data_IF_988228473571
#
_entry.id   IF_988228473571
#
_cell.length_a   1.000
_cell.length_b   1.000
_cell.length_c   1.000
_cell.angle_alpha   90.00
_cell.angle_beta   90.00
_cell.angle_gamma   90.00
#
_symmetry.space_group_name_H-M   'P 1'
#
loop_
_entity.id
_entity.type
_entity.pdbx_description
1 polymer ?
#
# COMPACT_ATOMS: atom_id res chain seq x y z
N UNK A 1 -3.36 66.83 -47.12
CA UNK A 1 -4.13 66.31 -45.58
C UNK A 1 -3.51 65.16 -45.14
N UNK A 2 -3.07 65.42 -43.66
CA UNK A 2 -3.24 64.10 -42.41
C UNK A 2 -1.60 63.49 -42.52
N UNK A 3 -0.78 63.95 -41.77
CA UNK A 3 0.27 62.74 -40.84
C UNK A 3 -0.13 62.33 -40.09
N UNK A 4 0.07 61.07 -40.27
CA UNK A 4 0.42 59.90 -39.04
C UNK A 4 1.78 59.62 -38.25
N UNK A 5 1.69 59.96 -36.90
CA UNK A 5 2.92 59.57 -36.15
C UNK A 5 2.46 58.35 -35.73
N UNK A 6 3.23 57.16 -35.55
CA UNK A 6 3.02 55.72 -34.92
C UNK A 6 4.13 56.21 -34.00
N UNK A 7 3.61 56.44 -32.28
CA UNK A 7 4.37 56.13 -30.90
C UNK A 7 4.60 55.22 -30.70
N UNK A 8 5.77 54.77 -30.76
CA UNK A 8 6.31 53.60 -30.13
C UNK A 8 6.24 53.69 -28.34
N UNK A 9 5.54 52.61 -27.84
CA UNK A 9 5.29 51.91 -26.86
C UNK A 9 6.57 51.05 -26.29
N UNK A 10 7.73 51.30 -25.54
CA UNK A 10 8.44 50.64 -24.89
C UNK A 10 7.82 50.10 -23.51
N UNK A 11 7.67 48.51 -23.49
CA UNK A 11 6.97 47.81 -22.58
C UNK A 11 7.81 47.57 -21.63
N UNK A 12 8.90 47.82 -20.54
CA UNK A 12 9.62 46.96 -19.75
C UNK A 12 9.14 45.83 -18.56
N UNK A 13 9.70 44.63 -19.26
CA UNK A 13 9.23 43.84 -18.35
C UNK A 13 10.22 43.65 -17.34
N UNK A 14 9.25 43.29 -15.77
CA UNK A 14 9.79 43.41 -14.28
C UNK A 14 9.69 42.26 -13.94
N UNK A 15 10.33 41.07 -13.72
CA UNK A 15 10.79 39.98 -13.54
C UNK A 15 10.77 39.92 -12.43
N UNK A 16 10.03 38.64 -11.37
CA UNK A 16 9.78 38.49 -10.54
C UNK A 16 9.95 37.18 -10.14
N UNK A 17 11.39 37.30 -9.55
CA UNK A 17 12.14 35.72 -9.16
C UNK A 17 11.53 35.30 -7.62
N UNK A 18 10.20 34.41 -8.16
CA UNK A 18 10.05 33.12 -6.89
C UNK A 18 11.03 32.55 -6.32
N UNK A 19 11.23 32.65 -5.42
CA UNK A 19 12.25 31.92 -4.68
C UNK A 19 11.23 31.04 -3.93
N UNK A 20 10.99 29.56 -4.29
CA UNK A 20 10.36 28.52 -4.40
C UNK A 20 11.43 27.64 -3.24
N UNK A 21 10.80 27.99 -2.08
CA UNK A 21 11.83 26.77 -1.20
C UNK A 21 10.95 25.36 -1.22
N UNK A 22 11.84 24.17 -1.31
CA UNK A 22 11.49 23.15 -1.84
C UNK A 22 11.25 22.37 -0.33
N UNK A 23 10.19 21.92 0.19
CA UNK A 23 10.34 21.50 1.24
C UNK A 23 11.15 19.84 1.02
N UNK A 24 11.68 19.77 2.51
CA UNK A 24 12.75 18.77 2.61
C UNK A 24 12.53 17.34 2.06
N UNK A 25 12.75 16.47 0.82
CA UNK A 25 12.13 15.52 0.23
C UNK A 25 13.10 14.50 1.37
N UNK A 26 12.42 14.05 2.14
CA UNK A 26 12.51 13.17 3.27
C UNK A 26 12.51 11.66 2.57
N UNK A 27 13.51 11.22 2.07
CA UNK A 27 13.94 9.65 1.05
C UNK A 27 13.44 9.22 1.92
N UNK A 28 12.23 8.33 2.12
CA UNK A 28 12.07 6.55 2.45
C UNK A 28 13.67 6.14 2.55
N UNK A 29 14.10 5.31 4.00
CA UNK A 29 15.01 4.80 3.51
C UNK A 29 14.72 3.44 2.99
N UNK A 30 16.25 3.01 2.47
CA UNK A 30 16.25 1.91 1.51
C UNK A 30 15.83 0.66 1.91
N UNK A 31 15.58 -0.15 1.79
CA UNK A 31 15.29 -1.60 2.62
C UNK A 31 16.47 -2.30 2.25
N UNK A 32 16.99 -2.81 3.59
CA UNK A 32 17.91 -4.00 3.18
C UNK A 32 18.05 -5.35 3.03
N UNK A 33 19.29 -5.68 2.46
CA UNK A 33 18.50 -6.80 1.10
C UNK A 33 17.59 -8.14 1.44
N UNK A 34 17.46 -8.96 2.88
CA UNK A 34 16.73 -9.86 2.40
C UNK A 34 15.07 -9.08 2.83
N UNK A 35 14.88 -7.71 2.73
CA UNK A 35 13.79 -7.16 2.51
C UNK A 35 13.47 -6.25 0.61
N UNK A 36 14.39 -6.35 -0.07
CA UNK A 36 14.65 -6.07 -0.82
C UNK A 36 13.64 -6.34 -1.97
N UNK A 37 12.64 -7.60 -1.67
CA UNK A 37 11.44 -8.48 -2.61
C UNK A 37 10.72 -7.36 -2.33
N UNK A 38 10.42 -6.37 -1.71
CA UNK A 38 9.15 -6.06 -0.81
C UNK A 38 9.52 -4.72 -1.64
N UNK A 39 10.94 -3.72 -2.46
CA UNK A 39 10.37 -2.28 -2.75
C UNK A 39 9.58 -1.73 -3.78
N UNK A 40 8.73 -2.94 -4.72
CA UNK A 40 8.31 -2.37 -5.40
C UNK A 40 6.83 -2.12 -4.85
N UNK A 41 6.23 -2.30 -3.80
CA UNK A 41 5.48 -2.49 -2.94
C UNK A 41 5.30 -1.39 -1.96
N UNK A 42 6.48 -1.07 -1.56
CA UNK A 42 6.90 0.19 -0.24
C UNK A 42 6.35 1.74 -0.88
N UNK A 43 6.52 2.16 0.14
CA UNK A 43 6.28 3.95 0.14
C UNK A 43 5.17 4.07 -0.73
N UNK A 44 4.33 3.34 -0.81
CA UNK A 44 3.02 3.43 -1.70
C UNK A 44 1.65 3.35 -1.04
N UNK A 45 0.53 4.20 -1.81
CA UNK A 45 -0.90 3.70 -0.85
C UNK A 45 -1.65 2.77 -1.66
N UNK A 46 -2.21 1.65 -1.85
CA UNK A 46 -3.08 0.83 -2.33
C UNK A 46 -4.36 0.62 -2.66
N UNK A 47 -5.35 1.24 -3.16
CA UNK A 47 -6.59 0.75 -3.16
C UNK A 47 -6.95 0.55 -4.10
N UNK A 48 -8.00 -0.33 -3.91
CA UNK A 48 -9.11 -1.15 -4.46
C UNK A 48 -11.14 -0.98 -4.38
N UNK A 49 -11.48 -0.52 -5.40
CA UNK A 49 -12.56 -0.22 -4.67
C UNK A 49 -14.13 -1.08 -5.98
N UNK A 50 -14.69 -1.24 -5.54
CA UNK A 50 -15.78 -1.86 -6.07
C UNK A 50 -17.22 -1.11 -5.66
N UNK A 51 -18.15 -1.09 -6.82
CA UNK A 51 -19.43 -0.51 -6.50
C UNK A 51 -18.78 1.32 -6.17
N UNK A 52 -20.34 1.59 -5.96
CA UNK A 52 -20.72 3.09 -5.66
C UNK A 52 -20.74 3.45 -4.01
N UNK A 53 -20.04 4.53 -3.13
CA UNK A 53 -20.16 4.69 -2.11
C UNK A 53 -21.62 4.76 -1.72
N UNK A 54 -22.49 4.07 -0.88
CA UNK A 54 -23.68 4.08 -0.51
C UNK A 54 -24.63 3.27 -0.90
N UNK A 55 -24.29 2.62 -2.11
CA UNK A 55 -24.96 1.37 -2.78
C UNK A 55 -24.81 -0.45 -2.22
N UNK A 56 -25.60 -0.90 -2.11
CA UNK A 56 -25.32 -2.32 -1.56
C UNK A 56 -24.07 -3.02 -2.33
N UNK A 57 -23.12 -3.91 -1.76
CA UNK A 57 -22.17 -4.39 -2.62
C UNK A 57 -21.04 -3.08 -2.76
N UNK A 58 -20.91 -2.20 -2.38
CA UNK A 58 -19.48 -1.15 -1.96
C UNK A 58 -18.64 -1.89 -1.17
N UNK A 59 -17.32 -1.74 -1.72
CA UNK A 59 -16.08 -2.46 -1.22
C UNK A 59 -15.08 -1.72 -1.44
N UNK A 60 -14.20 -1.04 -0.53
CA UNK A 60 -13.23 -0.14 -0.63
C UNK A 60 -11.97 -0.43 0.78
N UNK A 61 -10.89 -1.31 -0.04
CA UNK A 61 -9.55 -1.56 0.70
C UNK A 61 -8.78 -0.54 0.05
N UNK A 62 -8.27 -0.03 1.05
CA UNK A 62 -7.41 0.59 1.02
C UNK A 62 -6.06 0.43 1.95
N UNK A 63 -4.25 0.02 1.44
CA UNK A 63 -3.29 -0.41 2.51
C UNK A 63 -2.28 1.05 2.07
N UNK A 64 -1.94 1.34 2.65
CA UNK A 64 -0.95 2.30 3.09
C UNK A 64 0.91 1.07 3.33
N UNK A 65 1.70 1.16 2.52
CA UNK A 65 2.80 0.17 2.73
C UNK A 65 4.05 1.59 3.43
N UNK A 66 5.07 1.21 4.33
CA UNK A 66 5.47 2.37 4.56
C UNK A 66 6.99 1.44 4.99
N UNK A 67 8.55 1.89 4.65
CA UNK A 67 9.45 1.71 5.33
C UNK A 67 9.85 2.40 6.64
N UNK A 68 10.58 2.02 7.49
CA UNK A 68 10.27 1.92 8.79
C UNK A 68 11.61 1.47 9.55
N UNK A 69 12.21 2.02 10.94
CA UNK A 69 13.65 1.17 11.50
C UNK A 69 14.74 1.18 10.52
N UNK A 70 14.88 2.35 9.36
CA UNK A 70 15.90 2.36 8.91
C UNK A 70 16.17 1.87 7.95
N UNK A 71 15.20 1.00 7.15
CA UNK A 71 14.82 -0.11 6.25
C UNK A 71 15.18 -1.50 6.75
N UNK A 72 14.79 -1.37 8.28
CA UNK A 72 14.78 -3.07 8.80
C UNK A 72 13.49 -3.74 8.71
N UNK A 73 12.26 -2.54 8.79
CA UNK A 73 11.26 -3.21 8.50
C UNK A 73 9.95 -2.55 7.72
N UNK A 74 8.81 -2.99 7.20
CA UNK A 74 7.58 -2.60 6.46
C UNK A 74 6.74 -2.59 7.58
N UNK A 75 6.10 -1.31 8.00
CA UNK A 75 4.99 -0.99 8.42
C UNK A 75 3.53 -0.84 7.16
N UNK A 76 2.81 -1.55 7.45
CA UNK A 76 1.52 -2.15 6.39
C UNK A 76 0.33 -1.15 7.19
N UNK A 77 -0.95 -0.11 6.81
CA UNK A 77 -1.48 -0.03 7.47
C UNK A 77 -2.57 -0.08 6.52
N UNK A 78 -4.02 -1.06 6.85
CA UNK A 78 -5.09 -1.70 6.11
C UNK A 78 -6.12 -0.90 6.41
N UNK A 79 -7.11 -0.73 6.13
CA UNK A 79 -8.43 -0.75 6.47
C UNK A 79 -9.51 -0.94 5.25
N UNK A 80 -10.31 -1.35 5.70
CA UNK A 80 -11.78 -1.85 4.58
C UNK A 80 -13.10 -0.74 5.10
N UNK A 81 -13.61 -0.02 4.07
CA UNK A 81 -14.56 0.66 4.39
C UNK A 81 -14.60 1.66 5.49
N UNK A 82 -13.61 2.40 5.27
CA UNK A 82 -13.50 3.48 5.99
C UNK A 82 -13.37 3.17 7.50
N UNK A 83 -12.48 2.31 7.72
CA UNK A 83 -12.09 1.70 9.28
C UNK A 83 -13.33 0.52 9.55
N UNK A 84 -14.10 -0.07 8.94
CA UNK A 84 -15.08 -1.15 9.42
C UNK A 84 -14.14 -2.02 10.08
N UNK A 85 -13.47 -2.72 8.94
CA UNK A 85 -12.07 -3.38 9.28
C UNK A 85 -10.79 -2.78 9.02
N UNK A 86 -9.62 -3.22 9.32
CA UNK A 86 -8.48 -2.78 9.39
C UNK A 86 -7.51 -3.04 10.91
N UNK A 87 -6.26 -3.02 10.10
CA UNK A 87 -5.44 -3.10 11.04
C UNK A 87 -3.71 -3.06 10.92
N UNK A 88 -2.94 -3.05 11.31
CA UNK A 88 -1.50 -3.12 11.23
C UNK A 88 -0.59 -3.96 11.24
N UNK A 89 0.01 -4.47 10.11
CA UNK A 89 1.23 -5.32 9.44
C UNK A 89 2.44 -4.90 10.30
N UNK A 90 3.19 -5.78 10.85
CA UNK A 90 5.12 -5.20 10.93
C UNK A 90 5.77 -6.18 10.09
N UNK A 91 6.11 -6.05 8.94
CA UNK A 91 6.77 -6.96 8.39
C UNK A 91 8.46 -6.64 8.79
N UNK A 92 9.28 -7.90 9.19
CA UNK A 92 10.64 -7.59 9.30
C UNK A 92 11.37 -8.71 8.98
N UNK A 93 12.69 -8.94 8.63
CA UNK A 93 13.95 -10.14 8.58
C UNK A 93 13.75 -10.66 9.96
N UNK A 94 13.58 -11.83 10.09
CA UNK A 94 13.92 -13.10 11.39
C UNK A 94 15.64 -13.93 10.83
N UNK A 95 16.46 -13.31 11.05
CA UNK A 95 17.96 -13.49 11.29
C UNK A 95 18.26 -14.63 11.75
N UNK A 96 17.70 -15.50 12.60
CA UNK A 96 17.76 -16.65 13.56
C UNK A 96 16.84 -17.75 12.28
N UNK A 97 15.82 -17.78 11.66
CA UNK A 97 15.32 -18.32 11.19
C UNK A 97 15.32 -18.08 9.60
N UNK A 98 16.21 -17.02 8.84
CA UNK A 98 16.27 -16.75 7.97
C UNK A 98 15.31 -16.57 7.04
N UNK A 99 14.04 -16.14 7.61
CA UNK A 99 12.77 -15.92 6.47
C UNK A 99 12.47 -14.59 6.95
N UNK A 100 11.21 -13.64 5.73
CA UNK A 100 10.73 -12.67 6.64
C UNK A 100 9.31 -13.53 7.06
N UNK A 101 9.30 -12.41 8.33
CA UNK A 101 8.36 -12.83 9.35
C UNK A 101 6.79 -11.34 9.43
N UNK A 102 5.69 -11.53 9.51
CA UNK A 102 5.00 -10.42 9.77
C UNK A 102 3.80 -10.91 10.95
N UNK A 103 3.45 -9.84 11.37
CA UNK A 103 2.61 -10.06 12.39
C UNK A 103 1.33 -8.97 12.08
N UNK A 104 0.09 -9.00 11.48
CA UNK A 104 -0.78 -8.53 11.32
C UNK A 104 -1.90 -8.37 12.40
N UNK A 105 -1.82 -7.20 13.37
CA UNK A 105 -2.93 -7.32 14.15
C UNK A 105 -4.48 -6.47 13.82
N UNK A 106 -5.27 -7.04 14.03
CA UNK A 106 -6.71 -6.37 13.61
C UNK A 106 -7.62 -5.30 15.02
N UNK A 107 -8.50 -4.84 14.28
CA UNK A 107 -9.40 -4.22 14.99
C UNK A 107 -10.48 -4.81 15.18
N UNK A 108 -10.68 -6.21 14.69
CA UNK A 108 -11.48 -7.09 15.49
C UNK A 108 -10.80 -8.13 16.43
N UNK A 109 -9.78 -7.84 17.01
CA UNK A 109 -9.24 -8.00 18.37
C UNK A 109 -8.76 -9.80 17.78
N UNK A 110 -8.22 -10.07 16.63
CA UNK A 110 -7.69 -11.09 16.38
C UNK A 110 -6.40 -10.68 15.94
N UNK A 111 -5.41 -11.69 15.60
CA UNK A 111 -4.21 -11.54 14.72
C UNK A 111 -3.58 -12.34 13.69
N UNK A 112 -2.87 -12.64 13.02
CA UNK A 112 -2.04 -13.66 12.03
C UNK A 112 -0.66 -13.14 12.77
N UNK A 113 -0.09 -14.43 12.66
CA UNK A 113 1.07 -14.45 12.22
C UNK A 113 1.87 -15.06 10.56
N UNK A 114 2.83 -14.50 10.16
CA UNK A 114 2.97 -14.69 8.81
C UNK A 114 4.39 -14.61 8.24
N UNK A 115 4.30 -15.39 7.34
CA UNK A 115 5.70 -15.91 6.48
C UNK A 115 5.82 -15.08 5.00
N UNK A 116 6.82 -14.44 4.66
CA UNK A 116 7.03 -14.25 2.93
C UNK A 116 8.11 -14.57 2.80
N UNK A 117 7.95 -15.30 0.98
CA UNK A 117 8.38 -15.85 0.52
C UNK A 117 9.13 -15.55 -1.21
N UNK A 118 9.88 -15.09 -1.88
CA UNK A 118 9.43 -15.17 -3.07
C UNK A 118 9.69 -16.27 -3.66
N UNK A 119 8.60 -16.00 -4.85
CA UNK A 119 8.43 -17.17 -5.55
C UNK A 119 8.36 -16.22 -7.30
N UNK A 120 9.40 -16.81 -7.99
CA UNK A 120 9.79 -16.23 -9.44
C UNK A 120 9.53 -14.28 -9.06
N UNK A 121 8.46 -14.10 -10.07
CA UNK A 121 8.36 -12.27 -9.64
C UNK A 121 7.09 -11.79 -8.52
N UNK A 122 7.00 -12.60 -7.97
CA UNK A 122 5.68 -12.67 -7.16
C UNK A 122 6.28 -12.61 -5.39
N UNK A 123 5.56 -12.73 -4.80
CA UNK A 123 5.41 -13.09 -3.12
C UNK A 123 4.38 -13.43 -2.52
N UNK A 124 4.88 -14.65 -1.88
CA UNK A 124 4.09 -15.79 -1.23
C UNK A 124 3.48 -15.47 0.25
N UNK A 125 2.48 -15.31 0.70
CA UNK A 125 2.17 -15.12 1.96
C UNK A 125 1.56 -15.84 2.40
N UNK A 126 2.01 -16.78 3.59
CA UNK A 126 1.40 -17.50 4.56
C UNK A 126 1.27 -16.96 5.66
N UNK A 127 -0.40 -17.24 6.15
CA UNK A 127 -0.65 -16.55 7.55
C UNK A 127 -1.17 -17.41 8.47
N UNK A 128 -1.04 -17.65 9.66
CA UNK A 128 -1.96 -18.13 10.67
C UNK A 128 -2.64 -17.78 11.48
N UNK A 129 -3.82 -17.74 11.29
CA UNK A 129 -4.91 -16.69 12.42
C UNK A 129 -5.12 -17.46 13.77
N UNK A 130 -4.88 -16.51 14.73
CA UNK A 130 -5.35 -16.62 15.60
C UNK A 130 -5.85 -15.83 16.93
N UNK A 131 -6.70 -15.56 17.40
CA UNK A 131 -7.73 -15.20 18.77
C UNK A 131 -8.89 -14.88 18.30
N UNK A 132 -9.20 -15.72 17.33
CA UNK A 132 -10.75 -15.87 16.74
C UNK A 132 -10.92 -17.28 16.63
N UNK A 133 -12.37 -17.39 17.40
CA UNK A 133 -13.22 -18.53 17.37
C UNK A 133 -14.05 -19.16 15.62
N UNK A 134 -13.79 -17.54 14.61
CA UNK A 134 -14.84 -17.75 13.82
C UNK A 134 -13.18 -17.11 12.38
N UNK A 135 -14.21 -17.44 11.23
CA UNK A 135 -13.22 -17.03 10.18
C UNK A 135 -12.11 -18.15 10.01
N UNK A 136 -11.18 -17.66 8.64
CA UNK A 136 -10.33 -18.43 8.39
C UNK A 136 -9.31 -19.21 9.49
N UNK A 137 -8.83 -20.15 9.50
CA UNK A 137 -7.75 -20.76 10.26
C UNK A 137 -6.35 -20.29 9.59
N UNK A 138 -6.36 -20.21 8.43
CA UNK A 138 -4.91 -19.81 7.40
C UNK A 138 -5.43 -18.74 6.14
N UNK A 139 -4.37 -17.93 5.46
CA UNK A 139 -4.97 -17.44 4.49
C UNK A 139 -3.33 -17.84 3.61
N UNK A 140 -3.31 -17.92 2.21
CA UNK A 140 -2.52 -17.45 1.42
C UNK A 140 -2.42 -16.95 0.57
N UNK A 141 -1.56 -16.02 -0.12
CA UNK A 141 -1.84 -15.11 -0.83
C UNK A 141 -0.79 -14.69 -1.52
N UNK A 142 -0.36 -14.70 -3.04
CA UNK A 142 0.25 -14.65 -4.06
C UNK A 142 0.24 -12.85 -4.49
N UNK A 143 1.64 -12.55 -4.20
CA UNK A 143 1.69 -10.95 -4.15
C UNK A 143 2.43 -10.43 -5.70
N UNK A 144 1.78 -9.79 -7.33
CA UNK A 144 2.42 -9.32 -7.92
C UNK A 144 2.45 -7.67 -8.42
N UNK A 145 3.12 -7.32 -8.74
CA UNK A 145 3.12 -5.99 -9.86
C UNK A 145 2.72 -6.42 -11.23
N UNK A 146 2.24 -5.98 -11.46
CA UNK A 146 1.52 -6.18 -13.10
C UNK A 146 1.30 -4.93 -13.71
N UNK A 147 1.20 -4.12 -14.65
CA UNK A 147 1.42 -3.14 -15.63
C UNK A 147 1.10 -2.07 -14.23
N UNK A 148 1.67 -1.57 -13.23
CA UNK A 148 1.76 -0.77 -12.26
C UNK A 148 0.33 -0.85 -11.01
N UNK A 149 -0.18 -1.98 -11.37
CA UNK A 149 -0.88 -2.33 -10.36
C UNK A 149 -0.58 -3.68 -9.46
N UNK A 150 -0.98 -3.65 -8.13
CA UNK A 150 -0.21 -4.76 -7.35
C UNK A 150 -1.66 -5.83 -7.04
N UNK A 151 -1.23 -6.69 -7.85
CA UNK A 151 -2.70 -7.86 -8.23
C UNK A 151 -2.30 -9.26 -6.77
N UNK A 152 -3.34 -9.10 -5.91
CA UNK A 152 -3.46 -9.78 -4.54
C UNK A 152 -4.55 -11.00 -5.35
N UNK A 153 -3.98 -12.33 -5.07
CA UNK A 153 -4.55 -13.86 -5.34
C UNK A 153 -4.25 -14.31 -4.11
N UNK A 154 -5.80 -14.24 -3.25
CA UNK A 154 -6.27 -14.95 -1.86
C UNK A 154 -6.72 -16.00 -2.11
N UNK A 155 -6.38 -17.07 -0.91
CA UNK A 155 -6.96 -18.52 -0.25
C UNK A 155 -7.66 -18.25 1.10
N UNK A 156 -8.64 -18.60 1.38
CA UNK A 156 -8.64 -18.68 2.69
C UNK A 156 -9.23 -20.46 2.99
N UNK A 157 -8.24 -20.76 4.18
CA UNK A 157 -8.34 -22.22 5.09
C UNK A 157 -9.60 -22.22 5.92
N UNK A 158 -10.51 -22.97 5.85
CA UNK A 158 -11.39 -23.35 6.86
C UNK A 158 -11.24 -24.41 7.05
N UNK A 159 -12.38 -25.47 8.07
CA UNK A 159 -12.09 -26.69 8.94
C UNK A 159 -11.71 -27.57 7.97
N UNK A 160 -11.87 -27.50 6.74
CA UNK A 160 -11.53 -28.49 5.66
C UNK A 160 -11.28 -28.14 4.70
N UNK A 161 -11.15 -27.18 3.74
CA UNK A 161 -11.05 -27.18 2.64
C UNK A 161 -10.77 -25.22 2.59
N UNK A 162 -9.83 -25.28 1.41
CA UNK A 162 -9.41 -23.66 1.35
C UNK A 162 -10.15 -23.06 -0.25
N UNK A 163 -10.86 -22.44 -0.34
CA UNK A 163 -11.84 -21.61 -0.71
C UNK A 163 -11.08 -21.66 -2.36
N UNK A 164 -11.71 -21.17 -3.24
CA UNK A 164 -11.41 -20.77 -4.65
C UNK A 164 -10.35 -19.41 -4.37
N UNK A 165 -9.51 -19.34 -5.23
CA UNK A 165 -8.94 -17.72 -5.42
C UNK A 165 -9.82 -16.71 -5.42
N UNK A 166 -9.80 -15.77 -4.82
CA UNK A 166 -10.15 -14.35 -4.52
C UNK A 166 -9.06 -13.67 -5.40
N UNK A 167 -9.30 -12.72 -6.43
CA UNK A 167 -7.98 -11.52 -6.94
C UNK A 167 -9.09 -10.45 -6.53
N UNK A 168 -8.13 -9.76 -6.09
CA UNK A 168 -8.12 -8.15 -6.06
C UNK A 168 -6.91 -7.33 -6.96
N UNK A 169 -7.39 -6.72 -7.87
CA UNK A 169 -6.48 -5.66 -8.36
C UNK A 169 -6.62 -4.20 -7.66
N UNK A 170 -5.26 -4.00 -7.17
CA UNK A 170 -5.22 -2.36 -6.73
C UNK A 170 -4.23 -0.80 -7.40
N UNK A 171 -4.70 -0.41 -7.84
CA UNK A 171 -4.30 0.86 -8.26
C UNK A 171 -3.24 1.74 -6.98
N UNK A 172 -2.02 2.02 -7.21
CA UNK A 172 -1.42 3.23 -6.59
C UNK A 172 -2.31 3.98 -6.86
N UNK A 173 -2.95 4.92 -5.49
CA UNK A 173 -3.68 6.38 -5.36
C UNK A 173 -2.80 7.17 -3.95
N UNK A 174 -1.78 7.92 -4.37
CA UNK A 174 -1.12 8.75 -3.30
C UNK A 174 -2.21 9.51 -2.17
N UNK A 175 -2.82 9.32 -2.45
CA UNK A 175 -4.39 10.68 -2.01
C UNK A 175 -4.85 10.06 -0.87
N UNK A 176 -5.26 8.20 -1.34
CA UNK A 176 -6.31 7.63 -0.38
C UNK A 176 -5.71 7.36 1.29
N UNK A 177 -7.09 7.45 1.59
CA UNK A 177 -6.63 7.51 3.47
C UNK A 177 -7.02 6.13 4.36
N UNK A 178 -6.05 5.62 4.90
CA UNK A 178 -6.30 4.64 6.04
C UNK A 178 -6.81 4.95 6.83
N UNK A 179 -7.84 4.43 7.31
CA UNK A 179 -8.72 5.24 8.46
C UNK A 179 -9.17 4.26 9.33
N UNK A 180 -8.68 4.62 11.08
CA UNK A 180 -9.31 3.50 11.92
C UNK A 180 -10.27 4.37 13.00
N UNK A 181 -11.08 3.67 12.80
CA UNK A 181 -12.45 4.26 13.92
C UNK A 181 -12.62 3.34 15.47
#
# INVERSE_FOLDING_TARGET
>A
MKKLLVTSVTLILLSINSMVSAAPQTNAPALIDPLALLEPYTNRTWQHTVGTKGEPGYFNDISHWQTVMGGHAVLTRHSVNEGVYGGYTLIFYDAEASILRCTYVTNGGFYTECTIRQADDQIIVEETVKGTRRGPESVRSQIAIEDGQMIVTSQYKTEKDWSDPEVRRYHENPTALVIFN
#
